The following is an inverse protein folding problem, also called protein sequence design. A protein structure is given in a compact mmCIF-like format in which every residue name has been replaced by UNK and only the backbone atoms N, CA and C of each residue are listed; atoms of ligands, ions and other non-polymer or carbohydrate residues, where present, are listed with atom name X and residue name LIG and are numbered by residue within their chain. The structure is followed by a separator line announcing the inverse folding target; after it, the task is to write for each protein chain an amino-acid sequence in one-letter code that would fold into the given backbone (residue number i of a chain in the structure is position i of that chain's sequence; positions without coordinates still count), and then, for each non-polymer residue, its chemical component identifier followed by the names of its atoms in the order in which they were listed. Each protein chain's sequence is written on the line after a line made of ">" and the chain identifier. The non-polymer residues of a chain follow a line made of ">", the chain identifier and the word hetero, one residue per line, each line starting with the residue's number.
data_IF_732538757683
#
_entry.id   IF_732538757683
#
_cell.length_a   1.000
_cell.length_b   1.000
_cell.length_c   1.000
_cell.angle_alpha   90.00
_cell.angle_beta   90.00
_cell.angle_gamma   90.00
#
_symmetry.space_group_name_H-M   'P 1'
#
loop_
_entity.id
_entity.type
_entity.pdbx_description
1 polymer ?
#
# COMPACT_ATOMS: atom_id res chain seq x y z
N UNK A 1 4.18 -15.08 7.03
CA UNK A 1 3.33 -13.58 6.89
C UNK A 1 1.97 -13.42 6.83
N UNK A 2 0.70 -13.18 7.23
CA UNK A 2 -0.50 -13.55 6.92
C UNK A 2 -1.10 -12.20 7.06
N UNK A 3 -1.56 -11.54 5.35
CA UNK A 3 -2.06 -10.38 5.53
C UNK A 3 -4.01 -10.69 5.28
N UNK A 4 -4.08 -10.21 5.81
CA UNK A 4 -5.82 -9.60 5.62
C UNK A 4 -6.17 -8.69 4.84
N UNK A 5 -6.97 -8.72 3.79
CA UNK A 5 -7.25 -7.99 2.66
C UNK A 5 -9.57 -7.44 3.32
N UNK A 6 -9.21 -6.61 3.63
CA UNK A 6 -11.02 -6.39 4.02
C UNK A 6 -11.42 -5.23 3.31
N UNK A 7 -12.56 -5.86 2.36
CA UNK A 7 -13.35 -5.34 1.31
C UNK A 7 -14.81 -4.76 1.91
N UNK A 8 -15.32 -3.60 1.60
CA UNK A 8 -16.57 -3.42 2.11
C UNK A 8 -17.61 -4.72 1.32
N UNK A 9 -19.02 -4.60 1.92
CA UNK A 9 -19.65 -5.57 1.11
C UNK A 9 -20.73 -5.65 -0.07
N UNK A 10 -20.69 -4.25 -0.65
CA UNK A 10 -20.99 -3.53 -1.84
C UNK A 10 -19.97 -2.88 -2.37
N UNK A 11 -19.45 -3.56 -3.75
CA UNK A 11 -17.92 -2.70 -4.05
C UNK A 11 -18.47 -1.80 -5.64
N UNK A 12 -17.71 -0.61 -5.18
CA UNK A 12 -17.55 -0.18 -7.00
C UNK A 12 -16.87 -0.92 -7.96
N UNK A 13 -17.10 -0.89 -9.01
CA UNK A 13 -15.84 -1.85 -9.86
C UNK A 13 -14.71 -1.05 -9.66
N UNK A 14 -14.40 0.05 -9.36
CA UNK A 14 -13.03 0.37 -9.49
C UNK A 14 -12.16 -0.11 -7.85
N UNK A 15 -13.32 0.06 -7.05
CA UNK A 15 -12.79 -1.15 -5.88
C UNK A 15 -12.58 -2.00 -5.85
N UNK A 16 -13.29 -3.44 -6.62
CA UNK A 16 -13.40 -4.50 -7.13
C UNK A 16 -11.88 -4.77 -7.83
N UNK A 17 -11.67 -3.92 -9.05
CA UNK A 17 -10.73 -3.64 -9.62
C UNK A 17 -9.31 -3.49 -8.78
N UNK A 18 -9.16 -3.00 -7.88
CA UNK A 18 -8.42 -2.33 -7.06
C UNK A 18 -7.99 -3.80 -5.84
N UNK A 19 -9.09 -3.83 -5.56
CA UNK A 19 -9.08 -5.41 -4.56
C UNK A 19 -8.43 -6.67 -5.19
N UNK A 20 -8.73 -7.07 -6.40
CA UNK A 20 -7.78 -8.11 -7.22
C UNK A 20 -6.43 -7.44 -7.45
N UNK A 21 -6.54 -6.13 -8.06
CA UNK A 21 -4.98 -6.12 -8.13
C UNK A 21 -4.02 -5.81 -7.04
N UNK A 22 -4.71 -5.63 -5.57
CA UNK A 22 -4.01 -6.01 -3.92
C UNK A 22 -3.75 -7.61 -3.87
N UNK A 23 -5.09 -8.63 -4.20
CA UNK A 23 -5.03 -9.65 -4.05
C UNK A 23 -3.85 -10.69 -5.06
N UNK A 24 -3.38 -9.68 -6.06
CA UNK A 24 -2.32 -10.68 -6.81
C UNK A 24 -0.96 -10.47 -6.48
N UNK A 25 -0.64 -9.09 -5.60
CA UNK A 25 0.24 -8.53 -5.27
C UNK A 25 0.82 -9.20 -3.56
N UNK A 26 -0.12 -9.18 -2.99
CA UNK A 26 0.47 -9.65 -1.77
C UNK A 26 -0.62 -11.49 -1.29
N UNK A 27 0.47 -12.11 -1.20
CA UNK A 27 -0.04 -13.47 -1.19
C UNK A 27 -1.20 -13.49 0.23
N UNK A 28 -2.34 -13.05 0.34
CA UNK A 28 -3.81 -12.54 1.21
C UNK A 28 -5.13 -13.39 1.47
N UNK A 29 -5.18 -13.44 2.63
CA UNK A 29 -6.61 -13.71 2.22
C UNK A 29 -8.05 -12.56 2.62
N UNK A 30 -8.51 -13.38 2.00
CA UNK A 30 -9.95 -11.87 1.83
C UNK A 30 -11.08 -11.75 2.42
N UNK A 31 -11.26 -11.08 3.58
CA UNK A 31 -12.62 -10.98 4.25
C UNK A 31 -13.45 -9.75 3.99
N UNK A 32 -15.16 -9.93 4.15
CA UNK A 32 -15.81 -8.87 3.60
C UNK A 32 -15.77 -7.77 5.23
N UNK A 33 -15.73 -6.58 5.11
CA UNK A 33 -16.08 -5.86 6.06
C UNK A 33 -16.86 -5.83 7.16
N UNK A 34 -17.88 -6.79 6.79
CA UNK A 34 -19.11 -7.11 7.61
C UNK A 34 -18.74 -7.80 8.76
N UNK A 35 -17.79 -8.48 8.85
CA UNK A 35 -17.00 -9.26 9.84
C UNK A 35 -16.05 -8.92 10.47
N UNK A 36 -16.52 -8.26 11.36
CA UNK A 36 -15.87 -7.17 12.62
C UNK A 36 -15.53 -8.24 14.03
N UNK A 37 -15.62 -9.49 13.94
CA UNK A 37 -15.82 -10.41 15.16
C UNK A 37 -14.52 -11.31 15.33
N UNK A 38 -13.64 -11.50 13.95
CA UNK A 38 -12.75 -12.03 14.55
C UNK A 38 -11.15 -11.47 14.17
N UNK A 39 -10.99 -11.53 16.03
CA UNK A 39 -9.46 -11.46 16.42
C UNK A 39 -8.61 -12.28 16.58
N UNK A 40 -8.62 -13.02 15.52
CA UNK A 40 -8.12 -14.42 14.86
C UNK A 40 -6.33 -13.75 15.33
N UNK A 41 -6.10 -14.08 16.22
CA UNK A 41 -4.66 -13.52 16.87
C UNK A 41 -3.07 -13.31 15.89
N UNK A 42 -3.44 -14.46 14.78
CA UNK A 42 -2.53 -15.00 14.09
C UNK A 42 -2.77 -14.18 12.66
N UNK A 43 -2.80 -13.52 12.45
CA UNK A 43 -3.46 -11.96 11.50
C UNK A 43 -2.43 -11.24 11.56
N UNK A 44 -0.90 -10.64 11.39
CA UNK A 44 0.20 -10.14 11.26
C UNK A 44 -0.36 -8.70 10.45
N UNK A 45 -0.82 -8.49 9.45
CA UNK A 45 -1.32 -7.29 8.78
C UNK A 45 -2.63 -7.49 8.54
N UNK A 46 -3.34 -6.00 8.33
CA UNK A 46 -4.86 -6.12 7.86
C UNK A 46 -5.10 -4.90 7.05
N UNK A 47 -5.01 -4.93 5.62
CA UNK A 47 -5.56 -3.94 4.75
C UNK A 47 -6.73 -3.73 4.52
N UNK A 48 -7.39 -2.64 5.04
CA UNK A 48 -8.70 -2.27 5.06
C UNK A 48 -9.14 -0.92 3.82
N UNK A 49 -9.83 -1.68 2.75
CA UNK A 49 -10.22 -0.54 1.64
C UNK A 49 -11.71 0.25 1.91
N UNK A 50 -11.72 1.37 2.37
CA UNK A 50 -12.59 2.35 2.45
C UNK A 50 -12.59 2.59 0.94
N UNK A 51 -14.16 2.48 0.75
CA UNK A 51 -14.95 3.04 -0.47
C UNK A 51 -16.04 4.71 -0.10
N UNK A 52 -16.18 5.25 -1.18
CA UNK A 52 -17.40 6.17 -1.19
C UNK A 52 -18.49 6.26 -2.36
N UNK A 53 -18.06 6.89 -3.42
CA UNK A 53 -18.59 6.48 -4.51
C UNK A 53 -16.97 5.44 -5.54
N UNK A 54 -15.95 5.89 -4.95
CA UNK A 54 -14.77 5.19 -5.79
C UNK A 54 -13.87 4.88 -4.37
N UNK A 55 -12.61 3.73 -4.84
CA UNK A 55 -12.18 3.45 -3.44
C UNK A 55 -11.15 5.24 -2.68
N UNK A 56 -11.40 5.22 -1.70
CA UNK A 56 -11.20 6.84 -1.27
C UNK A 56 -9.72 6.49 0.10
N UNK A 57 -10.05 5.56 0.83
CA UNK A 57 -9.26 5.41 1.65
C UNK A 57 -8.32 3.86 1.90
N UNK A 58 -7.15 3.80 1.94
CA UNK A 58 -6.64 2.51 2.53
C UNK A 58 -5.91 2.73 3.79
N UNK A 59 -6.59 1.51 4.60
CA UNK A 59 -5.70 1.92 6.06
C UNK A 59 -5.14 0.62 5.99
N UNK A 60 -3.81 0.45 6.55
CA UNK A 60 -2.86 -0.16 6.91
C UNK A 60 -2.49 -0.59 8.32
N UNK A 61 -2.70 -1.51 8.78
CA UNK A 61 -3.01 -1.88 10.34
C UNK A 61 -2.55 -2.99 11.10
N UNK A 62 -1.03 -2.54 11.72
CA UNK A 62 -0.49 -4.15 12.33
C UNK A 62 -0.25 -4.21 13.99
N UNK A 63 0.40 -4.71 14.60
CA UNK A 63 0.38 -4.82 15.75
C UNK A 63 1.20 -3.27 16.42
N UNK A 64 1.81 -2.23 15.86
CA UNK A 64 2.41 -1.32 16.52
C UNK A 64 1.75 -0.21 16.04
N UNK A 65 1.29 -0.27 14.65
CA UNK A 65 1.11 1.04 14.02
C UNK A 65 -0.18 0.64 13.44
N UNK A 66 -0.92 1.87 12.96
CA UNK A 66 -1.97 1.83 11.60
C UNK A 66 -1.60 3.35 10.94
N UNK A 67 -1.95 2.97 9.88
CA UNK A 67 -1.88 3.68 9.01
C UNK A 67 -2.74 4.31 7.85
N UNK A 68 -3.36 5.31 7.87
CA UNK A 68 -4.44 5.45 6.75
C UNK A 68 -4.27 6.70 6.07
N UNK A 69 -4.30 6.26 4.10
CA UNK A 69 -3.71 6.51 2.91
C UNK A 69 -5.00 6.94 2.28
N UNK A 70 -5.02 8.61 2.13
CA UNK A 70 -6.15 8.94 1.32
C UNK A 70 -5.66 8.43 -0.33
N UNK A 71 -6.25 8.13 -1.05
CA UNK A 71 -6.19 7.21 -2.42
C UNK A 71 -6.77 8.73 -3.22
N UNK A 72 -5.67 9.79 -3.51
CA UNK A 72 -5.84 10.62 -4.09
C UNK A 72 -5.97 10.20 -5.68
N UNK A 73 -4.94 9.50 -6.07
CA UNK A 73 -5.59 9.00 -7.68
C UNK A 73 -4.84 7.54 -7.86
N UNK A 74 -5.95 6.49 -8.53
CA UNK A 74 -6.36 5.10 -8.83
C UNK A 74 -6.14 5.14 -10.32
N UNK A 75 -4.82 4.86 -10.37
CA UNK A 75 -5.70 3.65 -12.09
C UNK A 75 -5.02 2.13 -12.44
N UNK A 76 -5.93 1.76 -12.47
CA UNK A 76 -6.41 0.10 -12.02
C UNK A 76 -5.41 -0.66 -13.90
N UNK A 77 -4.69 -0.97 -13.87
CA UNK A 77 -3.97 -1.82 -15.00
C UNK A 77 -4.95 -1.71 -15.64
N UNK A 78 -6.26 -2.81 -15.78
CA UNK A 78 -7.14 -2.84 -16.99
C UNK A 78 -7.39 -1.19 -17.70
N UNK A 79 -7.52 -0.34 -17.17
CA UNK A 79 -7.38 0.78 -17.71
C UNK A 79 -6.67 1.76 -18.33
N UNK A 80 -5.00 1.30 -17.84
CA UNK A 80 -3.70 1.27 -18.62
C UNK A 80 -3.13 0.56 -19.76
N UNK A 81 -4.44 -0.43 -19.90
CA UNK A 81 -3.99 -1.19 -20.90
C UNK A 81 -2.94 -2.31 -20.75
N UNK A 82 -2.39 -2.63 -19.45
CA UNK A 82 -1.80 -3.50 -18.81
C UNK A 82 -1.61 -5.17 -18.64
N UNK A 83 -1.23 -5.30 -19.67
CA UNK A 83 -1.78 -7.07 -20.22
C UNK A 83 -0.77 -8.24 -19.71
N UNK A 84 0.51 -7.35 -18.71
CA UNK A 84 1.35 -8.32 -18.30
C UNK A 84 0.70 -9.04 -16.98
N UNK A 85 0.76 -10.12 -16.94
CA UNK A 85 0.24 -10.32 -15.15
C UNK A 85 1.15 -10.31 -13.99
N UNK A 86 0.71 -9.92 -12.92
CA UNK A 86 1.33 -9.87 -11.54
C UNK A 86 1.91 -11.35 -11.35
N UNK A 87 3.14 -11.55 -11.43
CA UNK A 87 3.53 -12.71 -10.37
C UNK A 87 2.99 -13.30 -9.60
N UNK A 88 1.96 -14.02 -9.15
CA UNK A 88 1.93 -14.93 -7.58
C UNK A 88 2.78 -15.95 -6.83
N UNK A 89 3.37 -16.12 -7.61
CA UNK A 89 4.35 -17.02 -7.03
C UNK A 89 5.59 -16.40 -6.65
N UNK A 90 6.15 -15.39 -7.00
CA UNK A 90 7.47 -14.28 -6.98
C UNK A 90 6.98 -13.09 -6.48
N UNK A 91 7.20 -13.21 -4.85
CA UNK A 91 6.47 -11.56 -4.47
C UNK A 91 6.84 -10.62 -4.68
N UNK A 92 6.76 -8.88 -4.99
CA UNK A 92 7.88 -8.49 -5.23
C UNK A 92 8.82 -8.12 -4.25
N UNK A 93 9.91 -7.43 -4.58
CA UNK A 93 11.19 -6.84 -3.72
C UNK A 93 10.46 -5.50 -3.59
N UNK A 94 11.08 -4.70 -2.12
CA UNK A 94 10.43 -3.30 -1.77
C UNK A 94 11.40 -2.70 -2.03
N UNK A 95 11.25 -1.62 -2.98
CA UNK A 95 12.31 -0.73 -3.29
C UNK A 95 11.26 0.91 -2.75
N UNK A 96 12.35 1.90 -1.57
CA UNK A 96 11.88 2.77 -0.99
C UNK A 96 12.78 4.05 -1.54
N UNK A 97 12.26 4.90 -1.98
CA UNK A 97 12.85 6.45 -2.40
C UNK A 97 12.20 7.30 -1.52
N UNK A 98 13.20 8.17 -1.22
CA UNK A 98 12.86 10.04 -0.67
C UNK A 98 12.10 9.62 0.30
N UNK A 99 12.45 8.61 1.43
CA UNK A 99 11.89 8.54 2.80
C UNK A 99 13.00 9.08 3.87
N UNK A 100 12.72 10.79 3.79
CA UNK A 100 14.40 11.25 4.58
C UNK A 100 13.35 11.58 5.89
N UNK A 101 12.07 11.67 6.24
CA UNK A 101 11.72 12.27 7.38
C UNK A 101 11.52 11.11 8.59
N UNK A 102 11.25 11.35 9.93
CA UNK A 102 10.99 10.33 10.90
C UNK A 102 9.74 9.87 10.70
N UNK A 103 8.64 10.63 10.02
CA UNK A 103 7.32 9.60 9.97
C UNK A 103 7.57 8.52 8.49
N UNK A 104 8.64 9.52 7.39
CA UNK A 104 8.67 8.68 6.26
C UNK A 104 9.56 7.16 6.69
N UNK A 105 9.96 7.09 7.12
CA UNK A 105 11.22 6.30 7.81
C UNK A 105 10.51 4.84 8.39
N UNK A 106 9.25 5.54 9.45
CA UNK A 106 8.54 4.38 10.06
C UNK A 106 7.59 3.96 9.38
N UNK A 107 7.32 4.57 8.06
CA UNK A 107 6.28 4.12 7.21
C UNK A 107 6.97 3.69 5.92
N UNK A 108 8.37 3.47 5.75
CA UNK A 108 9.06 2.67 5.38
C UNK A 108 9.53 1.53 5.68
N UNK A 109 9.48 1.38 7.51
CA UNK A 109 9.96 0.57 8.40
C UNK A 109 8.43 -0.58 8.39
N UNK A 110 7.40 0.03 8.66
CA UNK A 110 5.81 -0.54 8.01
C UNK A 110 5.86 -1.32 6.48
N UNK A 111 6.22 -0.76 5.59
CA UNK A 111 6.10 -1.01 4.47
C UNK A 111 7.22 -2.61 3.94
N UNK A 112 8.54 -2.53 4.68
CA UNK A 112 9.07 -3.57 4.99
C UNK A 112 8.83 -4.90 5.81
N UNK A 113 8.31 -4.46 6.54
CA UNK A 113 7.52 -5.58 6.90
C UNK A 113 6.44 -6.03 5.89
N UNK A 114 5.41 -5.21 5.44
CA UNK A 114 4.44 -6.24 4.11
C UNK A 114 4.79 -6.50 3.17
N UNK A 115 6.23 -6.60 3.17
CA UNK A 115 6.84 -7.56 1.59
C UNK A 115 8.16 -8.35 2.18
N UNK A 116 7.87 -9.46 1.99
CA UNK A 116 9.02 -10.37 2.08
C UNK A 116 10.24 -10.68 1.35
N UNK A 117 11.26 -10.39 1.73
CA UNK A 117 12.51 -11.02 1.36
C UNK A 117 12.31 -11.74 0.34
N UNK A 118 12.67 -11.95 -0.93
CA UNK A 118 12.85 -12.85 -1.89
C UNK A 118 13.83 -12.47 -3.34
N UNK A 119 15.14 -13.62 -3.26
CA UNK A 119 16.21 -12.84 -4.02
C UNK A 119 15.87 -12.92 -5.52
N UNK A 120 15.04 -14.37 -5.54
CA UNK A 120 15.24 -14.74 -6.98
C UNK A 120 13.55 -13.97 -7.79
N UNK A 121 13.27 -13.20 -6.71
CA UNK A 121 11.95 -12.56 -7.73
C UNK A 121 12.34 -11.14 -8.68
N UNK A 122 11.55 -11.42 -10.06
CA UNK A 122 12.15 -10.25 -11.01
C UNK A 122 10.67 -9.50 -10.66
N UNK A 123 10.15 -9.13 -9.75
CA UNK A 123 9.24 -8.17 -9.21
C UNK A 123 9.35 -7.11 -8.42
N UNK A 124 9.63 -5.92 -8.50
CA UNK A 124 9.59 -4.33 -8.17
C UNK A 124 8.51 -3.58 -7.46
N UNK A 125 8.19 -3.60 -5.91
CA UNK A 125 7.18 -2.66 -5.49
C UNK A 125 7.59 -1.30 -5.01
N UNK A 126 7.89 -0.50 -6.25
CA UNK A 126 8.52 0.94 -5.92
C UNK A 126 7.40 1.34 -5.20
N UNK A 127 7.92 2.20 -4.14
CA UNK A 127 7.65 3.61 -3.16
C UNK A 127 8.43 4.71 -3.40
N UNK A 128 7.56 5.59 -4.04
CA UNK A 128 8.54 6.78 -3.89
C UNK A 128 7.82 7.95 -3.18
N UNK A 129 8.71 9.21 -2.51
CA UNK A 129 7.53 10.62 -1.85
C UNK A 129 8.38 11.31 -2.59
N UNK A 130 6.95 12.15 -3.06
CA UNK A 130 7.30 13.30 -3.68
C UNK A 130 6.53 14.34 -2.95
N UNK A 131 7.17 15.82 -2.04
CA UNK A 131 6.52 16.28 -1.40
C UNK A 131 5.60 15.34 -0.53
N UNK A 132 4.49 15.58 -0.06
CA UNK A 132 3.38 15.26 0.58
C UNK A 132 2.63 14.06 -0.06
N UNK A 133 3.36 13.58 -1.36
CA UNK A 133 2.82 12.27 -1.89
C UNK A 133 3.29 11.00 -1.88
N UNK A 134 2.64 9.94 -1.20
CA UNK A 134 3.51 8.71 -1.83
C UNK A 134 2.91 7.87 -3.02
N UNK A 135 4.31 8.04 -4.40
CA UNK A 135 3.52 7.53 -5.14
C UNK A 135 3.73 5.54 -5.23
N UNK A 136 3.21 4.90 -5.26
CA UNK A 136 2.90 3.41 -5.82
C UNK A 136 3.06 2.80 -7.30
N UNK A 137 3.93 2.02 -7.60
CA UNK A 137 4.53 1.13 -8.73
C UNK A 137 4.77 0.17 -8.65
N UNK A 138 4.30 -0.89 -9.51
CA UNK A 138 4.86 -2.41 -9.59
C UNK A 138 5.34 -2.55 -10.93
N UNK A 139 6.30 -2.98 -10.87
CA UNK A 139 7.38 -3.54 -12.01
C UNK A 139 8.13 -4.69 -11.90
N UNK A 140 7.50 -5.27 -13.54
CA UNK A 140 8.94 -6.52 -13.41
C UNK A 140 10.04 -6.20 -14.24
N UNK A 141 11.08 -6.54 -14.35
CA UNK A 141 12.40 -5.98 -14.38
C UNK A 141 12.95 -7.57 -15.01
N UNK A 142 14.02 -7.16 -16.32
CA UNK A 142 14.42 -8.11 -17.07
C UNK A 142 16.19 -7.81 -17.23
N UNK A 143 17.06 -8.41 -17.07
CA UNK A 143 18.42 -8.00 -17.59
C UNK A 143 18.56 -7.94 -18.57
N UNK A 144 18.69 -6.83 -19.53
CA UNK A 144 18.96 -6.73 -20.97
C UNK A 144 20.66 -6.34 -21.26
N UNK A 145 20.73 -6.45 -22.31
CA UNK A 145 22.56 -6.27 -22.79
C UNK A 145 22.90 -4.84 -21.86
N UNK A 146 22.18 -3.88 -22.21
CA UNK A 146 22.36 -2.54 -21.77
C UNK A 146 22.07 -2.27 -20.29
N UNK A 147 21.75 -3.33 -19.90
CA UNK A 147 20.95 -2.73 -18.25
C UNK A 147 19.57 -3.49 -17.95
N UNK A 148 18.72 -2.89 -17.01
CA UNK A 148 17.87 -3.70 -16.44
C UNK A 148 16.58 -2.69 -17.13
N UNK A 149 15.61 -3.51 -17.68
CA UNK A 149 15.03 -3.12 -18.70
C UNK A 149 13.26 -3.77 -17.69
N UNK A 150 12.53 -2.41 -17.29
CA UNK A 150 11.37 -2.05 -16.14
C UNK A 150 10.41 -2.01 -17.11
N UNK A 151 9.33 -2.75 -16.61
CA UNK A 151 8.06 -2.84 -17.89
C UNK A 151 6.61 -2.96 -16.05
N UNK A 152 5.76 -2.15 -16.61
CA UNK A 152 4.88 -1.98 -16.03
C UNK A 152 3.63 -3.13 -15.54
N UNK A 153 3.34 -3.55 -14.28
CA UNK A 153 2.79 -5.06 -14.22
C UNK A 153 1.49 -4.36 -13.26
N UNK A 154 1.63 -3.22 -12.12
CA UNK A 154 0.46 -3.53 -11.29
C UNK A 154 -0.04 -1.72 -11.19
N UNK A 155 -0.95 -1.95 -10.44
CA UNK A 155 -1.77 -0.18 -10.58
C UNK A 155 -0.84 0.79 -9.86
N UNK A 156 -1.23 2.17 -10.52
CA UNK A 156 -1.14 3.28 -10.15
C UNK A 156 -1.51 3.86 -9.13
N UNK A 157 -1.44 3.61 -7.98
CA UNK A 157 -1.66 4.51 -6.53
C UNK A 157 -0.74 6.00 -6.64
N UNK A 158 -1.14 6.90 -6.21
CA UNK A 158 -0.90 8.18 -5.71
C UNK A 158 -1.42 8.74 -4.17
N UNK A 159 -1.54 7.90 -3.11
CA UNK A 159 -1.39 7.87 -1.81
C UNK A 159 -1.08 8.89 -1.49
N UNK A 160 -1.69 9.52 -0.35
CA UNK A 160 -1.36 10.60 1.30
C UNK A 160 -1.52 10.78 2.05
N UNK A 161 -0.54 10.79 3.44
CA UNK A 161 -0.59 9.74 4.51
C UNK A 161 -1.25 10.82 5.18
N UNK A 162 -2.87 10.33 5.79
CA UNK A 162 -3.94 11.05 6.41
C UNK A 162 -4.06 10.99 7.94
N UNK A 163 -3.56 9.80 8.69
CA UNK A 163 -3.51 9.82 9.89
C UNK A 163 -2.35 9.05 10.34
N UNK A 164 -1.47 8.53 11.36
CA UNK A 164 -0.75 7.77 11.64
C UNK A 164 -1.00 7.53 13.04
N UNK A 165 -1.23 6.01 13.54
CA UNK A 165 -1.37 5.60 14.91
C UNK A 165 -0.21 5.18 15.33
N UNK A 166 0.92 4.92 16.34
CA UNK A 166 1.46 4.30 16.94
C UNK A 166 0.62 3.75 18.68
N UNK A 167 1.14 2.46 18.58
CA UNK A 167 0.64 1.59 20.05
C UNK A 167 2.03 1.33 20.29
N UNK A 168 2.45 1.95 21.73
CA UNK A 168 3.20 1.55 23.05
C UNK A 168 2.63 1.15 23.86
N UNK A 169 3.85 0.60 24.78
CA UNK A 169 3.27 0.17 25.95
C UNK A 169 2.12 0.87 26.91
N UNK A 170 1.02 0.75 26.63
CA UNK A 170 0.49 1.50 27.27
C UNK A 170 -0.37 3.17 26.78
N UNK A 171 0.63 2.99 26.13
CA UNK A 171 0.42 5.03 25.47
C UNK A 171 0.17 4.62 23.41
N UNK A 172 -1.11 5.46 23.24
CA UNK A 172 -1.55 5.65 22.17
C UNK A 172 -1.13 7.41 21.16
N UNK A 173 -0.59 6.72 20.61
CA UNK A 173 0.12 8.46 19.87
C UNK A 173 -0.66 8.11 18.62
N UNK A 174 -1.09 9.58 18.37
CA UNK A 174 -1.86 9.92 17.06
C UNK A 174 -1.58 11.07 16.19
N UNK A 175 -0.84 11.22 15.14
CA UNK A 175 -0.57 12.44 14.35
C UNK A 175 -1.52 12.12 13.18
N UNK A 176 -2.06 13.68 13.07
CA UNK A 176 -3.25 13.77 11.93
C UNK A 176 -2.76 14.73 11.25
N UNK A 177 -2.64 14.31 9.56
CA UNK A 177 -1.36 15.22 8.52
C UNK A 177 -3.05 15.82 7.82
N UNK A 178 -4.51 16.00 8.41
CA UNK A 178 -5.79 16.74 7.71
C UNK A 178 -5.17 18.32 7.07
N UNK A 179 -4.55 19.17 8.04
CA UNK A 179 -4.10 20.38 8.08
C UNK A 179 -2.46 20.71 7.43
N UNK A 180 -2.31 20.69 6.29
CA UNK A 180 -0.96 21.03 5.83
C UNK A 180 -1.27 22.33 5.18
N UNK A 181 -1.15 23.34 6.02
CA UNK A 181 -1.09 24.58 5.57
C UNK A 181 -0.10 24.97 4.88
N UNK A 182 -0.04 25.25 3.29
CA UNK A 182 1.11 25.98 3.07
C UNK A 182 1.68 26.75 3.17
N UNK A 183 1.64 27.39 4.02
CA UNK A 183 1.64 28.73 4.82
C UNK A 183 2.49 28.63 6.07
N UNK A 184 3.05 27.70 6.46
CA UNK A 184 3.37 27.51 7.77
C UNK A 184 5.34 28.01 7.88
N UNK A 185 5.62 28.07 6.63
CA UNK A 185 6.63 29.03 6.41
C UNK A 185 6.56 30.30 5.98
N UNK A 186 5.85 31.30 6.02
CA UNK A 186 6.20 32.77 5.67
C UNK A 186 7.16 33.13 7.30
N UNK A 187 7.95 33.06 7.59
CA UNK A 187 9.08 33.78 8.08
C UNK A 187 9.80 33.91 7.65
#
# INVERSE_FOLDING_TARGET
>A
MKILIQIPKIMHKETEALAEELMCIFPSECSSAADESDDSNDIDLRIRIVQDIKPQWILLKNARMELVFKIIHYKSRTYMGVCKPISKTDPPQLVVNNFTTDVGMKVAEFLMEMFPFAQESRQVANFTVEGDFLYFRLYKYCFGEKGPILENVGPHLTLRLWKLVEYGEGQKKVMNFKKFIKNACVL
#
